data_IF_587666388468
#
_entry.id   IF_587666388468
#
_cell.length_a   1.000
_cell.length_b   1.000
_cell.length_c   1.000
_cell.angle_alpha   90.00
_cell.angle_beta   90.00
_cell.angle_gamma   90.00
#
_symmetry.space_group_name_H-M   'P 1'
#
loop_
_entity.id
_entity.type
_entity.pdbx_description
1 polymer ?
#
# COMPACT_ATOMS: atom_id res chain seq x y z
N UNK A 1 -10.56 -29.27 16.03
CA UNK A 1 -10.10 -28.53 15.46
C UNK A 1 -9.20 -28.08 15.27
N UNK A 2 -8.33 -28.45 13.85
CA UNK A 2 -6.66 -28.27 13.75
C UNK A 2 -6.59 -26.75 14.07
N UNK A 3 -5.57 -26.21 14.85
CA UNK A 3 -5.02 -25.21 15.18
C UNK A 3 -3.77 -25.46 13.67
N UNK A 4 -3.99 -24.32 12.36
CA UNK A 4 -3.18 -24.82 11.19
C UNK A 4 -3.10 -23.29 11.56
N UNK A 5 -1.85 -23.24 11.85
CA UNK A 5 -0.78 -21.45 11.70
C UNK A 5 -1.20 -20.75 10.08
N UNK A 6 -1.48 -19.46 10.37
CA UNK A 6 -2.55 -18.65 9.16
C UNK A 6 -0.76 -18.85 8.13
N UNK A 7 -1.46 -18.63 6.59
CA UNK A 7 -0.75 -19.22 5.52
C UNK A 7 -1.60 -17.88 4.53
N UNK A 8 -0.84 -17.08 4.19
CA UNK A 8 -1.36 -16.22 2.97
C UNK A 8 -0.99 -14.70 3.30
N UNK A 9 -1.64 -13.86 3.24
CA UNK A 9 -1.25 -13.04 3.00
C UNK A 9 -2.29 -11.27 4.33
N UNK A 10 -1.59 -11.13 5.16
CA UNK A 10 -2.26 -10.06 6.04
C UNK A 10 -1.84 -8.13 5.52
N UNK A 11 -2.76 -7.70 6.64
CA UNK A 11 -2.48 -6.34 6.47
C UNK A 11 -1.43 -6.14 7.50
N UNK A 12 -0.80 -5.61 7.71
CA UNK A 12 0.51 -4.79 8.68
C UNK A 12 0.44 -3.11 8.51
N UNK A 13 -0.93 -2.96 9.86
CA UNK A 13 -0.58 -1.78 9.96
C UNK A 13 0.55 -0.92 11.23
N UNK A 14 1.03 -0.30 10.32
CA UNK A 14 2.17 0.17 11.75
C UNK A 14 2.00 0.92 13.32
N UNK A 15 2.66 0.94 14.14
CA UNK A 15 2.04 1.91 15.17
C UNK A 15 2.04 3.33 15.20
N UNK A 16 1.60 3.93 14.47
CA UNK A 16 1.65 5.34 14.43
C UNK A 16 2.48 6.16 15.94
N UNK A 17 2.33 5.83 17.19
CA UNK A 17 3.15 6.43 18.13
C UNK A 17 4.12 6.52 18.21
N UNK A 18 5.27 4.96 17.49
CA UNK A 18 6.24 4.91 17.34
C UNK A 18 6.72 5.85 16.37
N UNK A 19 6.37 5.83 14.74
CA UNK A 19 6.45 7.08 13.68
C UNK A 19 6.71 7.85 14.26
N UNK A 20 5.38 9.01 15.29
CA UNK A 20 5.92 10.18 15.73
C UNK A 20 6.79 10.25 16.92
N UNK A 21 6.25 9.78 18.15
CA UNK A 21 7.71 9.75 19.19
C UNK A 21 8.83 9.43 18.85
N UNK A 22 9.15 8.16 18.19
CA UNK A 22 10.41 7.64 18.02
C UNK A 22 11.38 7.74 16.14
N UNK A 23 10.56 8.36 15.12
CA UNK A 23 10.63 8.66 14.40
C UNK A 23 10.70 6.80 13.14
N UNK A 24 10.48 6.13 13.79
CA UNK A 24 10.06 4.05 13.85
C UNK A 24 8.61 4.25 12.81
N UNK A 25 8.56 3.57 11.14
CA UNK A 25 7.95 3.39 10.51
C UNK A 25 8.25 2.24 10.15
N UNK A 26 6.43 1.25 9.82
CA UNK A 26 6.69 0.53 9.20
C UNK A 26 5.82 0.98 7.68
N UNK A 27 5.75 0.26 6.34
CA UNK A 27 4.94 0.69 5.59
C UNK A 27 3.75 0.32 5.59
N UNK A 28 2.67 0.28 5.61
CA UNK A 28 1.49 -0.19 5.76
C UNK A 28 1.47 -0.99 4.45
N UNK A 29 0.86 -2.33 4.44
CA UNK A 29 1.21 -3.31 3.42
C UNK A 29 0.52 -4.73 3.51
N UNK A 30 -0.06 -5.31 2.15
CA UNK A 30 -0.23 -6.56 2.73
C UNK A 30 1.17 -7.23 2.42
N UNK A 31 1.08 -7.89 3.79
CA UNK A 31 1.95 -9.13 3.89
C UNK A 31 2.17 -10.70 3.85
N UNK A 32 2.89 -11.33 3.16
CA UNK A 32 3.01 -12.65 2.95
C UNK A 32 3.08 -12.81 4.63
N UNK A 33 2.63 -14.38 4.73
CA UNK A 33 2.48 -15.01 6.29
C UNK A 33 2.64 -16.44 6.46
N UNK A 34 3.51 -16.86 6.26
CA UNK A 34 3.89 -18.68 6.54
C UNK A 34 4.12 -19.29 7.59
N UNK A 35 3.35 -20.79 7.99
CA UNK A 35 2.72 -20.86 9.28
C UNK A 35 3.39 -20.08 10.47
N UNK A 36 2.11 -19.28 10.38
CA UNK A 36 1.93 -17.80 11.35
C UNK A 36 2.81 -16.58 11.49
N UNK A 37 3.88 -16.70 10.33
CA UNK A 37 5.06 -15.71 10.34
C UNK A 37 5.11 -14.77 9.70
N UNK A 38 5.06 -13.62 10.10
CA UNK A 38 5.22 -12.44 9.05
C UNK A 38 6.48 -11.34 9.39
N UNK A 39 6.78 -11.54 8.18
CA UNK A 39 8.55 -10.09 8.27
C UNK A 39 8.06 -9.06 7.81
N UNK A 40 8.61 -8.27 8.44
CA UNK A 40 7.93 -6.25 8.65
C UNK A 40 9.39 -5.56 8.55
N UNK A 41 9.21 -4.81 7.20
CA UNK A 41 10.41 -3.74 7.19
C UNK A 41 10.71 -2.80 8.24
N UNK A 42 10.93 -2.23 8.36
CA UNK A 42 11.05 -1.19 9.69
C UNK A 42 12.16 0.01 8.75
N UNK A 43 11.41 0.98 9.09
CA UNK A 43 12.38 2.00 8.81
C UNK A 43 12.29 3.13 10.01
N UNK A 44 13.54 3.43 10.41
CA UNK A 44 14.38 4.57 11.10
C UNK A 44 14.69 5.83 10.06
N UNK A 45 13.38 6.70 10.32
CA UNK A 45 13.46 7.69 9.96
C UNK A 45 14.48 9.32 10.77
N UNK A 46 15.39 8.79 11.97
CA UNK A 46 16.51 9.40 12.37
C UNK A 46 17.54 9.10 11.83
N UNK A 47 18.56 10.12 12.41
CA UNK A 47 19.34 9.92 11.98
C UNK A 47 20.45 8.95 13.28
N UNK A 48 20.15 9.09 14.09
CA UNK A 48 20.11 7.91 15.10
C UNK A 48 19.26 6.92 15.29
N UNK A 49 20.95 5.74 15.80
CA UNK A 49 19.86 4.18 15.81
C UNK A 49 19.14 4.36 16.76
N UNK A 50 18.06 3.87 16.79
CA UNK A 50 16.75 3.29 17.64
C UNK A 50 17.00 1.69 17.93
N UNK A 51 16.82 1.58 19.45
CA UNK A 51 16.99 0.19 20.00
C UNK A 51 15.14 -0.32 19.91
N UNK A 52 14.70 -1.21 18.86
CA UNK A 52 13.38 -1.53 19.92
C UNK A 52 13.58 -3.18 20.68
N UNK A 53 13.31 -2.82 21.81
CA UNK A 53 13.11 -3.79 23.04
C UNK A 53 12.09 -5.10 22.68
N UNK A 54 12.52 -6.27 23.00
CA UNK A 54 11.52 -7.22 23.28
C UNK A 54 10.10 -7.04 23.71
N UNK A 55 9.18 -7.18 23.26
CA UNK A 55 7.97 -7.06 23.57
C UNK A 55 7.15 -5.22 23.25
N UNK A 56 8.14 -4.49 22.17
CA UNK A 56 7.84 -3.32 21.58
C UNK A 56 6.79 -3.76 20.62
N UNK A 57 5.72 -2.95 20.96
CA UNK A 57 4.28 -2.90 19.65
C UNK A 57 4.80 -1.90 18.01
N UNK A 58 5.12 -2.72 17.03
CA UNK A 58 5.32 -2.07 15.64
C UNK A 58 4.84 -2.05 14.63
N UNK A 59 3.64 -2.81 15.34
CA UNK A 59 2.23 -2.73 14.35
C UNK A 59 1.19 -4.01 14.80
N UNK A 60 0.21 -4.01 14.03
CA UNK A 60 -1.00 -4.92 14.12
C UNK A 60 -1.22 -5.32 13.09
N UNK A 61 -1.26 -7.00 13.23
CA UNK A 61 -1.80 -8.04 11.75
C UNK A 61 -3.06 -8.04 11.82
N UNK A 62 -3.91 -7.28 10.63
CA UNK A 62 -5.24 -7.37 10.53
C UNK A 62 -5.40 -8.73 9.09
N UNK A 63 -6.52 -9.50 9.64
CA UNK A 63 -6.69 -10.51 8.86
C UNK A 63 -7.88 -9.96 7.38
N UNK A 64 -8.52 -8.66 7.58
CA UNK A 64 -9.55 -8.03 6.89
C UNK A 64 -8.69 -6.98 6.50
N UNK A 65 -8.23 -7.48 5.24
CA UNK A 65 -8.30 -6.26 3.93
C UNK A 65 -9.28 -6.09 3.13
N UNK A 66 -10.02 -5.21 3.21
CA UNK A 66 -10.92 -5.10 1.58
C UNK A 66 -9.75 -4.78 0.72
N UNK A 67 -9.30 -5.55 -0.27
CA UNK A 67 -9.27 -5.94 -1.24
C UNK A 67 -10.15 -4.81 -2.48
N UNK A 68 -9.94 -3.83 -2.04
CA UNK A 68 -10.41 -2.53 -3.06
C UNK A 68 -9.12 -2.96 -4.15
N UNK A 69 -9.70 -3.35 -4.97
CA UNK A 69 -9.63 -3.24 -6.89
C UNK A 69 -9.06 -1.78 -6.85
N UNK A 70 -7.92 -1.86 -6.23
CA UNK A 70 -6.97 -0.85 -6.87
C UNK A 70 -6.50 -1.05 -8.03
N UNK A 71 -6.98 -0.67 -9.45
CA UNK A 71 -6.16 -0.61 -10.76
C UNK A 71 -5.38 -0.67 -10.35
N UNK A 72 -3.82 -1.56 -10.65
CA UNK A 72 -2.91 -1.63 -10.79
C UNK A 72 -2.66 -1.31 -11.98
N UNK A 73 -2.27 -0.09 -12.52
CA UNK A 73 -2.19 -0.21 -14.41
C UNK A 73 -1.33 -0.94 -14.80
N UNK A 74 -1.86 -2.13 -14.91
CA UNK A 74 -1.26 -3.34 -15.07
C UNK A 74 -1.15 -2.90 -17.03
N UNK A 75 0.23 -2.75 -17.29
CA UNK A 75 1.14 -2.59 -18.28
C UNK A 75 1.02 -3.66 -19.49
N UNK A 76 0.12 -4.53 -19.27
CA UNK A 76 -0.09 -5.67 -19.89
C UNK A 76 -1.14 -6.11 -21.16
N UNK A 77 -0.77 -5.27 -22.52
CA UNK A 77 -1.76 -5.61 -23.63
C UNK A 77 -2.54 -6.63 -23.40
N UNK A 78 -4.00 -6.78 -22.72
CA UNK A 78 -4.69 -7.74 -23.30
C UNK A 78 -6.13 -6.54 -24.08
N UNK A 79 -6.05 -7.38 -25.22
CA UNK A 79 -7.43 -6.11 -25.74
C UNK A 79 -8.62 -6.43 -25.28
N UNK A 80 -9.03 -5.99 -24.38
CA UNK A 80 -10.54 -5.29 -24.05
C UNK A 80 -10.96 -4.46 -24.67
N UNK A 81 -12.53 -4.20 -25.80
CA UNK A 81 -12.75 -3.09 -25.90
C UNK A 81 -13.17 -2.51 -24.93
N UNK A 82 -12.31 -1.03 -24.71
CA UNK A 82 -12.48 -0.06 -23.60
C UNK A 82 -13.06 0.56 -24.44
N UNK A 83 -14.94 0.53 -24.12
CA UNK A 83 -15.56 1.69 -24.15
C UNK A 83 -15.08 2.72 -23.66
N UNK A 84 -14.62 3.44 -24.50
CA UNK A 84 -13.37 4.58 -24.53
C UNK A 84 -13.26 5.22 -22.62
N UNK A 85 -12.51 4.83 -22.11
CA UNK A 85 -12.00 5.22 -20.78
C UNK A 85 -12.52 6.78 -21.06
N UNK A 86 -13.29 7.39 -20.32
CA UNK A 86 -13.89 8.67 -20.62
C UNK A 86 -12.86 9.24 -19.08
N UNK A 87 -12.08 9.31 -19.83
CA UNK A 87 -11.11 10.71 -18.53
C UNK A 87 -11.91 11.34 -18.03
N UNK A 88 -12.06 10.93 -16.45
CA UNK A 88 -12.30 11.87 -15.63
C UNK A 88 -11.94 13.35 -15.99
N UNK A 89 -11.70 14.39 -16.76
CA UNK A 89 -11.48 15.42 -17.15
C UNK A 89 -11.86 16.83 -16.43
N UNK A 90 -11.44 17.42 -15.52
CA UNK A 90 -12.35 18.61 -15.32
C UNK A 90 -13.26 19.15 -16.44
N UNK A 91 -14.72 19.38 -16.41
CA UNK A 91 -14.90 20.18 -17.52
C UNK A 91 -14.89 21.59 -17.54
N UNK A 92 -14.28 21.92 -16.86
CA UNK A 92 -13.90 23.36 -16.93
C UNK A 92 -12.57 24.02 -16.97
N UNK A 93 -11.63 22.89 -17.22
CA UNK A 93 -10.46 23.10 -17.97
C UNK A 93 -10.25 23.90 -19.29
N UNK A 94 -9.46 25.10 -19.15
CA UNK A 94 -9.60 26.03 -20.36
C UNK A 94 -8.99 25.06 -21.51
N UNK A 95 -9.06 25.47 -22.40
CA UNK A 95 -8.81 25.40 -24.08
C UNK A 95 -6.93 24.96 -23.76
N UNK A 96 -6.50 25.20 -23.41
CA UNK A 96 -4.91 25.48 -23.20
C UNK A 96 -4.56 24.02 -22.30
N UNK A 97 -5.58 24.56 -21.21
CA UNK A 97 -4.69 22.96 -19.77
C UNK A 97 -5.65 21.90 -20.56
N UNK A 98 -6.63 21.72 -21.28
CA UNK A 98 -6.82 20.39 -22.41
C UNK A 98 -6.23 20.32 -23.23
N UNK A 99 -5.30 20.59 -23.81
CA UNK A 99 -4.48 20.19 -24.86
C UNK A 99 -3.46 19.78 -23.93
N UNK A 100 -2.90 20.55 -23.15
CA UNK A 100 -1.59 19.83 -22.48
C UNK A 100 -2.01 18.67 -22.07
N UNK A 101 -2.86 18.11 -21.23
CA UNK A 101 -3.23 17.31 -21.22
C UNK A 101 -3.15 15.91 -21.89
N UNK A 102 -4.00 16.26 -22.92
CA UNK A 102 -3.98 15.46 -24.82
C UNK A 102 -2.34 14.99 -24.81
N UNK A 103 -1.58 15.95 -25.10
CA UNK A 103 -0.27 15.88 -25.41
C UNK A 103 0.41 14.77 -24.38
N UNK A 104 -0.20 14.93 -23.06
CA UNK A 104 0.47 14.03 -22.12
C UNK A 104 0.28 12.50 -22.38
N UNK A 105 -1.18 12.10 -22.62
CA UNK A 105 -1.67 11.13 -22.56
C UNK A 105 -1.64 10.31 -24.10
N UNK A 106 -0.94 11.27 -24.77
CA UNK A 106 -0.70 10.05 -25.96
C UNK A 106 1.09 9.81 -26.31
#
# INVERSE_FOLDING_TARGET
>A
MSDTAPDGYLLAEGNTELLLARGIGIARGIVPVKNGKAELLVTNFRQEPQHLLEGTKIAVLADEYVATDVCLLDNTDTATKIDACQFDVNPQLGAMQKRALLQVLT
#
